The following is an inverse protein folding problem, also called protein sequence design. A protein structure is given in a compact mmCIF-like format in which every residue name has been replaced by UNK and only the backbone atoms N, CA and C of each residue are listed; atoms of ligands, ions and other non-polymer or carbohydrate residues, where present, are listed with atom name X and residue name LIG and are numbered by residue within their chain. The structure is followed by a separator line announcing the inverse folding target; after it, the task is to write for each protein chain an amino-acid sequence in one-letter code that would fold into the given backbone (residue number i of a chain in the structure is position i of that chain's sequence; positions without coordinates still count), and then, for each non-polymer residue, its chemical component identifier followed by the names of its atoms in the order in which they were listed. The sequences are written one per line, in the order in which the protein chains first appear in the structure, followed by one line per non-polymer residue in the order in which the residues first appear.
data_IF_976824917030
#
_entry.id   IF_976824917030
#
_cell.length_a   1.000
_cell.length_b   1.000
_cell.length_c   1.000
_cell.angle_alpha   90.00
_cell.angle_beta   90.00
_cell.angle_gamma   90.00
#
_symmetry.space_group_name_H-M   'P 1'
#
loop_
_entity.id
_entity.type
_entity.pdbx_description
1 polymer ?
#
# COMPACT_ATOMS: atom_id res chain seq x y z
N UNK A 1 16.30 19.58 4.89
CA UNK A 1 17.37 17.69 4.17
C UNK A 1 16.40 17.37 3.02
N UNK A 2 16.77 16.92 2.08
CA UNK A 2 16.07 16.47 1.16
C UNK A 2 16.03 14.90 1.30
N UNK A 3 14.80 14.35 1.88
CA UNK A 3 14.00 13.18 2.45
C UNK A 3 14.71 12.27 1.40
N UNK A 4 13.94 12.35 0.19
CA UNK A 4 14.54 11.34 -0.72
C UNK A 4 16.40 11.02 -1.40
N UNK A 5 16.95 12.09 -1.35
CA UNK A 5 18.48 12.17 -1.32
C UNK A 5 19.16 10.94 -0.04
N UNK A 6 18.03 10.73 0.90
CA UNK A 6 18.49 10.61 2.30
C UNK A 6 18.25 8.88 2.17
N UNK A 7 16.80 8.34 1.65
CA UNK A 7 16.31 7.28 1.52
C UNK A 7 17.15 6.46 0.32
N UNK A 8 17.57 7.04 -0.94
CA UNK A 8 17.97 6.48 -1.67
C UNK A 8 19.63 6.47 -1.70
N UNK A 9 20.61 6.73 -0.29
CA UNK A 9 21.21 5.80 0.10
C UNK A 9 21.30 4.57 0.94
N UNK A 10 20.59 3.75 0.20
CA UNK A 10 20.41 2.30 0.37
C UNK A 10 20.04 1.94 2.16
N UNK A 11 18.79 2.45 2.80
CA UNK A 11 19.39 1.96 4.03
C UNK A 11 19.22 0.54 4.22
N UNK A 12 20.57 0.40 5.06
CA UNK A 12 21.03 -1.19 4.77
C UNK A 12 20.00 -1.78 6.25
N UNK A 13 18.75 -2.16 5.63
CA UNK A 13 18.20 -2.58 7.02
C UNK A 13 18.90 -4.42 7.28
N UNK A 14 18.88 -3.93 8.58
CA UNK A 14 19.72 -5.54 9.46
C UNK A 14 18.90 -6.47 8.62
N UNK A 15 20.13 -7.51 8.50
CA UNK A 15 20.15 -8.79 8.25
C UNK A 15 18.89 -9.34 9.07
N UNK A 16 17.80 -9.70 8.24
CA UNK A 16 16.55 -10.38 8.78
C UNK A 16 16.47 -11.47 8.25
N UNK A 17 16.21 -12.76 8.73
CA UNK A 17 15.99 -14.46 8.73
C UNK A 17 14.83 -14.01 7.74
N UNK A 18 13.76 -13.34 7.64
CA UNK A 18 12.62 -13.60 7.42
C UNK A 18 12.71 -12.77 6.22
N UNK A 19 13.59 -12.15 5.42
CA UNK A 19 12.92 -10.82 4.07
C UNK A 19 14.47 -10.40 4.09
N UNK A 20 15.05 -9.85 2.69
CA UNK A 20 15.50 -9.29 2.16
C UNK A 20 14.92 -8.44 1.46
N UNK A 21 15.07 -6.87 1.65
CA UNK A 21 14.68 -5.72 0.76
C UNK A 21 15.33 -5.34 0.02
N UNK A 22 15.33 -4.78 -1.07
CA UNK A 22 16.10 -4.42 -2.31
C UNK A 22 14.93 -3.41 -3.31
N UNK A 23 15.96 -2.18 -3.80
CA UNK A 23 15.03 -1.27 -4.58
C UNK A 23 14.61 -2.15 -5.57
N UNK A 24 13.10 -1.83 -5.64
CA UNK A 24 11.98 -2.30 -6.79
C UNK A 24 12.65 -1.99 -8.26
N UNK A 25 13.05 -3.24 -9.35
CA UNK A 25 13.78 -2.71 -10.32
C UNK A 25 13.23 -3.21 -11.67
N UNK A 26 13.07 -2.99 -12.94
CA UNK A 26 12.47 -3.11 -14.17
C UNK A 26 11.87 -4.76 -13.68
N UNK A 27 13.39 -5.64 -13.51
CA UNK A 27 12.74 -7.07 -13.69
C UNK A 27 12.31 -7.07 -12.64
N UNK A 28 11.55 -6.92 -11.57
CA UNK A 28 10.10 -7.25 -11.06
C UNK A 28 8.91 -6.84 -11.24
N UNK A 29 8.90 -6.17 -12.77
CA UNK A 29 7.17 -5.71 -12.86
C UNK A 29 6.52 -6.77 -12.92
N UNK A 30 6.75 -8.14 -13.81
CA UNK A 30 6.05 -9.31 -13.94
C UNK A 30 5.90 -9.90 -12.56
N UNK A 31 6.37 -9.79 -11.53
CA UNK A 31 5.89 -10.72 -10.37
C UNK A 31 5.36 -9.46 -9.99
N UNK A 32 5.89 -8.31 -9.03
CA UNK A 32 4.15 -7.49 -8.65
C UNK A 32 3.40 -7.18 -9.68
N UNK A 33 3.05 -7.02 -10.86
CA UNK A 33 2.02 -7.29 -11.94
C UNK A 33 0.98 -8.32 -11.17
N UNK A 34 1.31 -10.05 -11.21
CA UNK A 34 0.81 -11.06 -10.37
C UNK A 34 0.42 -10.80 -8.75
N UNK A 35 1.71 -10.19 -8.22
CA UNK A 35 0.67 -9.90 -6.88
C UNK A 35 -0.61 -8.39 -6.91
N UNK A 36 -0.46 -7.81 -7.35
CA UNK A 36 -1.83 -6.94 -7.63
C UNK A 36 -2.84 -7.48 -7.87
N UNK A 37 -2.61 -8.32 -9.40
CA UNK A 37 -3.65 -9.46 -9.87
C UNK A 37 -4.10 -10.16 -9.28
N UNK A 38 -3.45 -11.35 -7.93
CA UNK A 38 -4.29 -11.70 -6.73
C UNK A 38 -4.85 -11.29 -5.52
N UNK A 39 -4.49 -9.57 -5.34
CA UNK A 39 -4.99 -8.91 -4.70
C UNK A 39 -6.42 -8.34 -4.60
N UNK A 40 -6.25 -7.98 -5.90
CA UNK A 40 -7.32 -6.72 -6.44
C UNK A 40 -8.66 -7.71 -6.99
N UNK A 41 -9.85 -6.75 -6.37
CA UNK A 41 -11.01 -7.20 -6.54
C UNK A 41 -11.52 -6.91 -7.69
N UNK A 42 -10.88 -5.91 -8.53
CA UNK A 42 -10.95 -6.01 -10.38
C UNK A 42 -9.89 -6.18 -11.37
N UNK A 43 -9.70 -8.04 -10.71
CA UNK A 43 -8.59 -8.73 -11.49
C UNK A 43 -8.46 -8.02 -13.20
N UNK A 44 -9.60 -7.98 -13.89
CA UNK A 44 -9.76 -7.96 -15.12
C UNK A 44 -9.49 -6.49 -15.51
N UNK A 45 -9.44 -5.56 -15.18
CA UNK A 45 -9.41 -4.39 -15.33
C UNK A 45 -7.46 -4.20 -14.91
N UNK A 46 -6.84 -4.90 -14.32
CA UNK A 46 -5.23 -4.59 -13.95
C UNK A 46 -5.13 -5.57 -15.26
N UNK A 47 -5.35 -6.69 -15.42
CA UNK A 47 -5.35 -6.86 -17.40
C UNK A 47 -5.30 -6.68 -18.66
N UNK A 48 -5.68 -4.81 -18.09
CA UNK A 48 -5.13 -3.88 -19.50
C UNK A 48 -3.84 -3.44 -19.29
N UNK A 49 -3.48 -4.00 -20.51
CA UNK A 49 -2.06 -3.50 -21.13
C UNK A 49 -1.29 -1.80 -20.37
N UNK A 50 -2.63 -0.91 -20.75
CA UNK A 50 -2.05 0.35 -20.57
C UNK A 50 -2.12 0.83 -18.81
N UNK A 51 -3.14 0.30 -18.18
CA UNK A 51 -3.40 0.12 -16.84
C UNK A 51 -2.61 -0.21 -16.15
N UNK A 52 -1.72 -1.61 -16.37
CA UNK A 52 -0.66 -2.24 -16.01
C UNK A 52 0.49 -1.07 -16.12
N UNK A 53 0.70 -0.48 -17.69
CA UNK A 53 2.15 0.21 -17.45
C UNK A 53 1.81 1.70 -16.53
N UNK A 54 0.47 2.40 -16.49
CA UNK A 54 0.07 3.59 -15.24
C UNK A 54 0.65 3.21 -13.98
N UNK A 55 0.11 1.69 -13.47
CA UNK A 55 0.22 1.31 -12.26
C UNK A 55 1.74 1.32 -11.79
N UNK A 56 2.42 0.67 -12.89
CA UNK A 56 4.12 0.17 -12.55
C UNK A 56 4.78 1.76 -12.37
N UNK A 57 4.60 2.46 -13.62
CA UNK A 57 5.15 3.87 -13.60
C UNK A 57 4.50 4.93 -12.13
N UNK A 58 3.67 4.38 -11.84
CA UNK A 58 3.48 5.19 -10.82
C UNK A 58 4.31 4.70 -8.80
N UNK A 59 4.56 3.45 -9.44
CA UNK A 59 5.22 2.79 -8.51
C UNK A 59 7.02 3.45 -8.38
N UNK A 60 7.69 2.85 -10.07
CA UNK A 60 8.98 3.40 -9.70
C UNK A 60 9.09 4.86 -9.93
N UNK A 61 7.91 5.87 -9.55
CA UNK A 61 8.15 7.45 -9.23
C UNK A 61 8.77 7.78 -8.45
N UNK A 62 9.83 8.71 -9.18
CA UNK A 62 10.33 9.89 -8.05
C UNK A 62 10.34 10.18 -6.52
N UNK A 63 8.84 10.17 -6.47
CA UNK A 63 7.88 10.73 -5.60
C UNK A 63 7.74 9.19 -4.49
N UNK A 64 8.24 8.30 -4.71
CA UNK A 64 7.73 6.87 -3.86
C UNK A 64 9.27 6.42 -3.53
N UNK A 65 9.59 5.49 -2.51
CA UNK A 65 10.58 4.85 -2.58
C UNK A 65 10.05 3.35 -2.38
N UNK A 66 10.70 2.35 -3.54
CA UNK A 66 10.06 1.36 -3.30
C UNK A 66 10.84 0.06 -2.88
N UNK A 67 10.17 -0.94 -2.18
CA UNK A 67 11.40 -1.87 -2.35
C UNK A 67 11.14 -3.31 -2.75
N UNK A 68 11.00 -4.16 -3.10
CA UNK A 68 11.04 -6.40 -3.28
C UNK A 68 11.33 -6.37 -2.02
N UNK A 69 10.40 -7.32 -1.81
CA UNK A 69 10.59 -7.95 0.02
C UNK A 69 10.55 -9.34 -1.04
N UNK A 70 12.08 -9.98 -0.39
CA UNK A 70 12.42 -11.24 -0.84
C UNK A 70 12.62 -12.06 -0.30
N UNK A 71 12.17 -13.50 -0.55
CA UNK A 71 12.38 -14.67 0.60
C UNK A 71 14.21 -14.36 0.41
N UNK A 72 14.45 -14.91 1.53
CA UNK A 72 16.26 -14.73 2.38
C UNK A 72 16.90 -16.05 1.85
N UNK A 73 15.84 -17.48 1.44
CA UNK A 73 16.90 -18.57 1.01
C UNK A 73 16.42 -18.53 -0.59
N UNK A 74 15.97 -18.10 -1.24
CA UNK A 74 15.41 -18.36 -2.84
C UNK A 74 15.88 -16.88 -3.45
N UNK A 75 15.79 -15.76 -2.99
CA UNK A 75 15.37 -14.27 -3.74
C UNK A 75 14.68 -14.12 -4.12
N UNK A 76 13.34 -15.10 -4.27
CA UNK A 76 12.19 -14.86 -4.77
C UNK A 76 11.40 -13.63 -4.36
N UNK A 77 10.44 -13.33 -4.85
CA UNK A 77 9.52 -12.01 -4.90
C UNK A 77 8.24 -12.34 -3.87
N UNK A 78 8.18 -11.68 -2.82
CA UNK A 78 6.97 -12.13 -2.15
C UNK A 78 6.25 -11.14 -1.70
N UNK A 79 6.37 -9.95 -1.88
CA UNK A 79 5.84 -8.47 -2.28
C UNK A 79 6.51 -7.39 -2.30
N UNK A 80 5.89 -6.19 -1.97
CA UNK A 80 6.45 -5.08 -2.36
C UNK A 80 6.45 -3.99 -0.70
N UNK A 81 7.34 -3.33 -0.53
CA UNK A 81 6.37 -2.02 0.65
C UNK A 81 7.14 -0.84 0.14
N UNK A 82 6.84 0.32 0.47
CA UNK A 82 7.56 1.74 -0.02
C UNK A 82 6.93 2.75 0.96
N UNK A 83 7.93 3.74 1.00
CA UNK A 83 7.76 5.13 1.45
C UNK A 83 6.92 6.21 -0.02
N UNK A 84 5.81 6.90 0.61
CA UNK A 84 5.17 7.62 0.19
C UNK A 84 5.02 8.55 0.76
N UNK A 85 4.66 9.99 0.01
CA UNK A 85 4.36 11.22 0.68
C UNK A 85 5.55 11.73 1.46
N UNK A 86 6.80 11.31 1.07
CA UNK A 86 7.61 12.02 1.82
C UNK A 86 8.33 13.53 2.03
N UNK A 87 7.68 14.21 0.96
CA UNK A 87 8.14 15.77 0.81
C UNK A 87 6.54 16.28 1.73
N UNK A 88 6.10 15.62 1.97
CA UNK A 88 4.55 16.40 2.54
C UNK A 88 5.23 16.31 4.12
N UNK A 89 4.23 17.24 5.05
CA UNK A 89 3.85 16.46 6.61
C UNK A 89 3.25 15.25 6.94
N UNK A 90 2.96 14.17 6.04
CA UNK A 90 2.23 13.32 6.23
C UNK A 90 2.63 12.45 5.52
N UNK A 91 4.41 12.17 5.44
CA UNK A 91 4.83 10.63 5.05
C UNK A 91 4.04 9.57 4.97
N UNK A 92 3.90 8.55 4.38
CA UNK A 92 3.06 6.80 4.85
C UNK A 92 3.90 6.05 4.27
N UNK A 93 3.69 4.94 5.17
CA UNK A 93 4.29 3.43 4.34
C UNK A 93 3.24 2.75 3.21
N UNK A 94 3.48 2.22 2.89
CA UNK A 94 2.76 0.74 2.29
C UNK A 94 3.35 -0.83 1.96
N UNK A 95 2.50 -1.43 2.12
CA UNK A 95 3.02 -2.97 2.33
C UNK A 95 1.69 -3.66 1.09
N UNK A 96 2.68 -4.90 0.63
CA UNK A 96 1.52 -5.28 0.20
C UNK A 96 2.38 -7.13 -0.18
N UNK A 97 1.70 -8.22 0.34
CA UNK A 97 2.45 -9.41 0.09
C UNK A 97 1.36 -10.76 -0.51
N UNK A 98 2.31 -11.47 -1.19
CA UNK A 98 1.69 -12.00 -1.71
C UNK A 98 0.63 -13.44 -0.80
N UNK A 99 -0.93 -13.65 -1.05
CA UNK A 99 -1.70 -14.32 0.01
C UNK A 99 -0.43 -15.63 0.90
N UNK A 100 0.49 -16.26 -0.30
CA UNK A 100 0.96 -17.52 0.51
C UNK A 100 2.00 -17.46 1.67
N UNK A 101 2.49 -15.83 1.41
CA UNK A 101 2.99 -15.42 2.43
C UNK A 101 2.82 -14.62 3.68
N UNK A 102 1.05 -14.52 3.60
CA UNK A 102 0.48 -13.69 4.62
C UNK A 102 0.68 -14.31 6.13
N UNK A 103 -0.22 -13.88 6.92
CA UNK A 103 -0.26 -14.59 7.96
C UNK A 103 0.81 -15.15 9.23
N UNK A 104 2.43 -14.86 8.72
CA UNK A 104 3.37 -15.52 8.95
C UNK A 104 4.59 -14.58 9.68
N UNK A 105 4.09 -13.16 9.85
CA UNK A 105 4.92 -12.18 10.60
C UNK A 105 5.74 -11.26 9.84
N UNK A 106 5.41 -11.79 8.72
CA UNK A 106 6.57 -11.34 7.84
C UNK A 106 6.28 -9.34 7.65
N UNK A 107 4.87 -9.16 7.51
CA UNK A 107 4.51 -8.49 7.20
C UNK A 107 4.73 -6.75 8.32
N UNK A 108 4.54 -7.64 9.56
CA UNK A 108 4.64 -6.95 10.53
C UNK A 108 6.62 -6.45 10.46
N UNK A 109 7.20 -7.50 10.37
CA UNK A 109 8.34 -7.27 10.73
C UNK A 109 9.33 -6.98 9.51
N UNK A 110 8.04 -6.32 8.34
CA UNK A 110 9.16 -6.06 7.17
C UNK A 110 8.77 -4.21 7.97
N UNK A 111 7.31 -3.85 7.95
CA UNK A 111 7.21 -2.98 8.88
C UNK A 111 7.29 -1.79 9.82
N UNK A 112 8.22 -2.90 10.66
CA UNK A 112 8.93 -2.48 11.88
C UNK A 112 10.26 -2.31 10.95
N UNK A 113 10.70 -2.35 10.33
CA UNK A 113 12.28 -2.09 9.71
C UNK A 113 11.59 -0.69 8.58
N UNK A 114 11.30 -0.61 8.11
CA UNK A 114 10.69 0.41 7.85
C UNK A 114 10.72 1.44 8.51
N UNK A 115 9.65 1.32 9.73
CA UNK A 115 9.77 2.71 10.76
C UNK A 115 10.77 2.75 11.39
N UNK A 116 11.69 1.68 11.84
CA UNK A 116 12.79 2.14 12.47
C UNK A 116 13.60 2.80 11.77
N UNK A 117 14.30 2.48 10.32
CA UNK A 117 14.59 3.10 9.37
C UNK A 117 14.32 4.93 9.42
N UNK A 118 12.84 4.80 9.29
CA UNK A 118 12.25 5.92 9.01
C UNK A 118 12.67 7.21 9.89
N UNK A 119 12.53 6.48 11.67
CA UNK A 119 12.92 7.33 12.62
C UNK A 119 14.86 7.35 13.05
N UNK A 120 14.79 6.37 12.38
CA UNK A 120 16.54 6.70 12.72
C UNK A 120 16.88 8.02 11.53
N UNK A 121 16.31 7.69 10.72
CA UNK A 121 17.03 8.73 9.51
C UNK A 121 16.36 9.89 9.93
N UNK A 122 14.89 10.20 10.46
CA UNK A 122 14.11 11.58 10.25
C UNK A 122 14.02 12.53 11.23
N UNK A 123 14.03 13.55 11.76
CA UNK A 123 13.71 14.07 12.65
C UNK A 123 11.95 14.00 12.81
N UNK A 124 10.75 13.64 11.79
CA UNK A 124 9.90 13.49 11.95
C UNK A 124 9.07 12.97 12.69
N UNK A 125 8.10 13.88 13.80
CA UNK A 125 7.12 13.18 14.67
C UNK A 125 6.55 11.83 14.56
N UNK A 126 6.13 11.19 13.70
CA UNK A 126 5.31 10.72 12.85
C UNK A 126 5.84 9.77 11.73
N UNK A 127 5.39 8.79 11.12
CA UNK A 127 4.75 8.16 10.06
C UNK A 127 3.60 7.71 9.88
N UNK A 128 2.74 7.42 9.14
CA UNK A 128 1.43 7.77 8.63
C UNK A 128 0.85 6.04 8.19
N UNK A 129 0.35 5.69 8.07
CA UNK A 129 -0.38 4.13 7.89
C UNK A 129 -1.88 4.44 7.16
N UNK A 130 -2.46 4.14 5.93
CA UNK A 130 -3.77 4.16 5.48
C UNK A 130 -3.87 3.34 4.89
N UNK A 131 -5.34 2.70 5.14
CA UNK A 131 -6.25 1.23 5.23
C UNK A 131 -7.08 1.63 5.06
N UNK A 132 -8.04 0.49 4.14
CA UNK A 132 -9.32 0.56 3.51
C UNK A 132 -9.97 0.26 4.92
N UNK A 133 -11.36 0.51 4.94
CA UNK A 133 -11.82 0.04 5.90
C UNK A 133 -12.14 -1.13 6.13
N UNK A 134 -12.43 -1.89 5.62
CA UNK A 134 -12.92 -3.22 4.94
C UNK A 134 -11.61 -4.18 5.05
N UNK A 135 -10.51 -4.08 4.72
CA UNK A 135 -8.81 -4.44 4.95
C UNK A 135 -8.31 -4.92 6.92
N UNK A 136 -9.29 -5.45 7.11
CA UNK A 136 -8.81 -6.05 8.31
C UNK A 136 -8.07 -6.56 8.78
N UNK A 137 -7.09 -7.58 8.04
CA UNK A 137 -5.98 -7.94 8.47
C UNK A 137 -4.78 -6.55 8.25
N UNK A 138 -4.74 -5.79 7.20
CA UNK A 138 -3.98 -4.29 7.52
C UNK A 138 -4.55 -3.34 9.11
N UNK A 139 -5.48 -3.26 9.11
CA UNK A 139 -6.21 -2.82 10.05
C UNK A 139 -4.84 -3.13 11.32
N UNK A 140 -5.54 -4.36 11.94
CA UNK A 140 -5.16 -5.07 12.94
C UNK A 140 -3.20 -5.19 12.82
N UNK A 141 -2.36 -5.04 11.71
CA UNK A 141 -1.39 -4.61 11.18
C UNK A 141 -0.61 -3.41 12.14
N UNK A 142 -1.66 -2.41 11.38
CA UNK A 142 -1.13 -1.23 12.35
C UNK A 142 -1.37 -1.03 13.63
N UNK A 143 -2.67 -1.47 14.05
CA UNK A 143 -2.52 -1.26 15.66
C UNK A 143 -1.52 -2.20 16.26
N UNK A 144 -1.31 -3.56 15.70
CA UNK A 144 0.28 -3.90 16.63
C UNK A 144 1.52 -3.05 16.41
N UNK A 145 1.57 -2.46 14.98
CA UNK A 145 2.50 -1.42 15.24
C UNK A 145 2.69 -0.36 16.26
N UNK A 146 1.39 -0.02 16.92
CA UNK A 146 1.35 1.05 17.76
C UNK A 146 0.41 2.49 17.37
N UNK A 147 0.29 2.35 15.93
CA UNK A 147 -0.74 3.12 15.39
C UNK A 147 -2.06 3.34 15.91
N UNK A 148 -2.30 4.90 16.00
CA UNK A 148 -3.36 5.34 16.84
C UNK A 148 -4.09 6.06 15.51
N UNK A 149 -5.63 5.86 15.00
CA UNK A 149 -6.48 6.27 14.26
C UNK A 149 -6.63 7.76 14.33
N UNK A 150 -6.12 8.83 13.27
CA UNK A 150 -6.40 10.02 13.40
C UNK A 150 -7.14 10.66 12.78
N UNK A 151 -7.60 10.22 11.68
CA UNK A 151 -8.93 10.43 10.68
C UNK A 151 -9.38 9.34 9.62
N UNK A 152 -9.97 9.71 9.14
CA UNK A 152 -10.88 8.73 8.02
C UNK A 152 -10.56 10.21 7.22
N UNK A 153 -10.37 9.03 5.52
CA UNK A 153 -10.50 9.58 3.93
C UNK A 153 -11.80 9.48 3.25
N UNK A 154 -12.98 10.16 3.36
CA UNK A 154 -14.40 9.41 2.73
C UNK A 154 -13.91 9.43 1.55
N UNK A 155 -13.35 8.42 0.75
CA UNK A 155 -13.13 7.91 -0.69
C UNK A 155 -14.47 7.64 -0.91
N UNK A 156 -15.50 6.70 -0.61
CA UNK A 156 -16.32 6.74 -1.45
C UNK A 156 -17.05 7.29 -2.52
N UNK A 157 -17.44 8.13 -1.92
CA UNK A 157 -18.67 9.14 -2.93
C UNK A 157 -17.60 9.54 -4.24
N UNK A 158 -16.63 9.97 -3.94
CA UNK A 158 -15.48 10.11 -4.80
C UNK A 158 -14.81 9.32 -5.96
N UNK A 159 -14.89 7.82 -5.42
CA UNK A 159 -14.47 7.08 -6.31
C UNK A 159 -16.00 6.81 -7.07
N UNK A 160 -17.41 6.41 -6.09
CA UNK A 160 -18.55 6.48 -7.21
C UNK A 160 -18.34 7.20 -8.56
N UNK A 161 -18.28 8.46 -7.78
CA UNK A 161 -18.03 9.79 -9.07
C UNK A 161 -17.16 9.67 -10.12
N UNK A 162 -16.43 9.17 -9.55
CA UNK A 162 -15.08 8.67 -10.97
C UNK A 162 -15.74 7.64 -11.83
N UNK A 163 -16.07 6.49 -10.91
CA UNK A 163 -16.03 5.26 -11.70
C UNK A 163 -17.52 5.61 -12.32
N UNK A 164 -18.98 6.69 -12.22
CA UNK A 164 -19.84 6.92 -13.11
C UNK A 164 -19.76 8.02 -14.03
N UNK A 165 -18.23 8.54 -13.73
CA UNK A 165 -17.88 9.23 -15.12
C UNK A 165 -17.03 8.63 -16.37
N UNK A 166 -16.88 7.29 -16.06
CA UNK A 166 -15.84 6.50 -17.04
C UNK A 166 -16.93 6.27 -18.69
N UNK A 167 -16.78 6.95 -19.55
CA UNK A 167 -17.28 6.34 -20.68
C UNK A 167 -17.33 5.02 -20.97
N UNK A 168 -18.24 4.58 -22.36
CA UNK A 168 -18.21 3.19 -22.45
C UNK A 168 -16.90 2.66 -22.94
N UNK A 169 -16.73 3.48 -23.68
CA UNK A 169 -15.01 2.69 -24.01
C UNK A 169 -13.75 2.85 -23.00
N UNK A 170 -13.96 3.55 -22.18
CA UNK A 170 -12.86 3.51 -20.96
C UNK A 170 -13.46 2.59 -19.74
N UNK A 171 -14.58 2.08 -19.88
CA UNK A 171 -15.25 1.01 -19.15
C UNK A 171 -14.83 -0.40 -19.74
N UNK A 172 -14.29 -0.38 -21.57
CA UNK A 172 -14.49 -1.81 -21.89
C UNK A 172 -12.79 -2.37 -21.94
N UNK A 173 -12.01 -0.80 -21.49
CA UNK A 173 -10.75 -0.80 -21.44
C UNK A 173 -10.52 -1.33 -20.42
N UNK A 174 -11.44 -0.94 -19.29
CA UNK A 174 -10.54 -1.32 -17.80
C UNK A 174 -11.36 -2.93 -17.38
N UNK A 175 -12.23 -2.93 -18.52
CA UNK A 175 -12.55 -4.79 -18.06
C UNK A 175 -14.43 -4.34 -17.53
N UNK A 176 -14.72 -5.72 -18.06
CA UNK A 176 -16.21 -6.53 -17.62
C UNK A 176 -16.59 -6.03 -16.48
N UNK A 177 -15.89 -6.26 -15.44
CA UNK A 177 -16.30 -6.11 -13.57
C UNK A 177 -16.61 -4.33 -13.22
N UNK A 178 -16.08 -3.39 -13.94
CA UNK A 178 -16.23 -2.23 -13.46
C UNK A 178 -17.88 -2.02 -12.87
N UNK A 179 -18.62 -2.87 -14.06
CA UNK A 179 -19.78 -2.07 -13.68
C UNK A 179 -20.79 -2.29 -12.16
N UNK A 180 -20.13 -4.17 -12.30
CA UNK A 180 -20.66 -5.20 -11.06
C UNK A 180 -20.07 -4.50 -9.98
N UNK A 181 -18.51 -3.65 -10.15
CA UNK A 181 -18.06 -3.23 -9.06
C UNK A 181 -18.50 -1.85 -8.56
N UNK A 182 -19.17 -0.98 -9.47
CA UNK A 182 -20.05 0.09 -9.44
C UNK A 182 -21.31 -0.06 -8.37
N UNK A 183 -22.06 -1.24 -9.45
CA UNK A 183 -23.42 -1.43 -8.66
C UNK A 183 -22.77 -2.14 -7.06
N UNK A 184 -21.54 -2.73 -6.67
CA UNK A 184 -21.40 -3.45 -5.33
C UNK A 184 -21.04 -2.01 -4.31
N UNK A 185 -20.79 -1.08 -5.05
CA UNK A 185 -20.38 0.20 -4.01
C UNK A 185 -21.99 0.87 -3.92
N UNK A 186 -22.69 0.98 -4.33
CA UNK A 186 -24.06 1.75 -4.46
C UNK A 186 -24.91 0.45 -3.77
N UNK A 187 -24.88 -0.69 -3.87
CA UNK A 187 -25.47 -1.50 -2.72
C UNK A 187 -25.03 -1.14 -0.75
N UNK A 188 -23.49 -0.81 -0.92
CA UNK A 188 -23.05 -0.46 0.13
C UNK A 188 -23.53 0.86 1.22
N UNK A 189 -24.23 1.82 -0.04
CA UNK A 189 -24.80 3.24 0.26
C UNK A 189 -26.28 2.42 1.44
N UNK A 190 -26.85 1.01 1.23
CA UNK A 190 -28.17 1.09 1.75
C UNK A 190 -28.14 0.28 2.81
N UNK A 191 -27.06 -0.34 3.19
CA UNK A 191 -26.96 -1.37 4.47
C UNK A 191 -26.29 -0.52 5.63
N UNK A 192 -25.61 0.65 5.27
CA UNK A 192 -24.45 1.37 6.49
C UNK A 192 -25.20 2.80 7.25
N UNK A 193 -24.87 3.38 8.40
CA UNK A 193 -25.23 4.14 9.04
C UNK A 193 -24.38 5.21 8.32
N UNK A 194 -25.00 6.40 8.05
CA UNK A 194 -24.27 7.50 6.88
C UNK A 194 -22.82 8.09 7.15
N UNK A 195 -21.68 7.32 8.13
CA UNK A 195 -20.75 7.54 8.55
C UNK A 195 -19.20 7.42 8.42
N UNK A 196 -19.33 6.04 7.48
CA UNK A 196 -18.45 5.06 6.97
C UNK A 196 -18.88 4.23 5.66
N UNK A 197 -17.79 4.28 5.03
CA UNK A 197 -17.89 2.92 3.92
C UNK A 197 -17.01 2.10 4.35
N UNK A 198 -17.11 0.77 3.60
CA UNK A 198 -16.27 -0.38 3.50
C UNK A 198 -14.92 0.29 2.90
N UNK A 199 -15.15 1.21 1.67
CA UNK A 199 -14.51 1.76 0.37
C UNK A 199 -13.43 2.99 1.23
N UNK A 200 -13.66 3.69 2.46
CA UNK A 200 -13.21 4.85 3.21
C UNK A 200 -11.66 4.35 3.47
N UNK A 201 -10.62 5.58 3.63
CA UNK A 201 -9.55 5.09 4.04
C UNK A 201 -9.25 5.60 5.46
N UNK A 202 -9.01 4.60 6.50
CA UNK A 202 -8.47 4.59 7.84
C UNK A 202 -7.11 5.43 7.72
N UNK A 203 -7.56 6.60 8.08
CA UNK A 203 -5.88 6.92 8.61
C UNK A 203 -4.99 6.81 10.12
N UNK A 204 -3.80 6.14 10.02
CA UNK A 204 -3.02 5.68 11.40
C UNK A 204 -2.19 6.56 11.49
N UNK A 205 -1.46 7.05 12.53
CA UNK A 205 -0.37 7.70 12.53
C UNK A 205 0.01 6.75 13.69
N UNK A 206 1.84 6.47 13.67
CA UNK A 206 2.47 5.86 14.52
C UNK A 206 3.51 7.39 15.10
N UNK A 207 3.59 7.17 16.58
CA UNK A 207 4.59 8.11 16.87
C UNK A 207 5.65 8.18 17.08
N UNK A 208 7.02 8.85 16.99
CA UNK A 208 7.92 8.52 17.44
C UNK A 208 8.49 8.49 18.84
N UNK A 209 7.73 8.76 19.55
CA UNK A 209 8.08 9.43 21.33
C UNK A 209 7.66 7.32 21.90
N UNK A 210 6.27 6.95 21.03
CA UNK A 210 5.81 5.82 21.37
C UNK A 210 6.36 4.70 20.75
N UNK A 211 7.33 4.89 19.54
CA UNK A 211 7.56 4.12 18.85
C UNK A 211 8.66 3.32 19.81
N UNK A 212 8.34 1.72 20.20
CA UNK A 212 9.85 0.79 20.89
C UNK A 212 10.23 0.60 19.69
N UNK A 213 11.46 0.37 19.31
CA UNK A 213 12.32 -0.66 18.45
C UNK A 213 11.66 -2.03 19.18
N UNK A 214 11.14 -2.82 18.57
CA UNK A 214 10.62 -4.44 19.03
C UNK A 214 11.52 -5.17 18.06
#
# INVERSE_FOLDING_TARGET
MDINLFLLENPQFSENPMFVLKPMEEKDKPDYMNLISENSIIKESILCEKVWEEMWQSRISENLITYSILSPETLGFMGYCQYKNLSTSKPDIGIEIFPKFQHQGRGYTVCCALISVFFEKTSLPGIYYKVERRNTPSIALVEKLGGIRCSVDHTHERLLSILNSLSAEEIAERGRNVPAFIASLENYKSELSEEEYPTDVLIYRIDRDTWVSK
#
